data_IF_329320602658
#
_entry.id   IF_329320602658
#
_cell.length_a   1.000
_cell.length_b   1.000
_cell.length_c   1.000
_cell.angle_alpha   90.00
_cell.angle_beta   90.00
_cell.angle_gamma   90.00
#
_symmetry.space_group_name_H-M   'P 1'
#
loop_
_entity.id
_entity.type
_entity.pdbx_description
1 polymer ?
#
# COMPACT_ATOMS: atom_id res chain seq x y z
N UNK A 1 36.85 35.44 26.07
CA UNK A 1 37.97 34.52 24.97
C UNK A 1 37.75 33.17 24.80
N UNK A 2 37.45 32.66 24.81
CA UNK A 2 36.98 30.84 24.89
C UNK A 2 35.50 30.62 24.28
N UNK A 3 34.63 31.59 24.17
CA UNK A 3 33.53 31.45 23.31
C UNK A 3 33.45 31.31 22.06
N UNK A 4 34.05 32.06 21.35
CA UNK A 4 34.77 32.45 19.67
C UNK A 4 35.74 31.06 19.27
N UNK A 5 36.52 30.70 19.70
CA UNK A 5 37.21 29.43 19.31
C UNK A 5 36.28 28.36 19.29
N UNK A 6 34.75 27.97 19.70
CA UNK A 6 33.91 26.87 19.49
C UNK A 6 33.59 27.26 18.78
N UNK A 7 32.21 28.34 18.06
CA UNK A 7 31.68 28.77 17.31
C UNK A 7 32.30 28.81 16.00
N UNK A 8 33.36 28.90 15.98
CA UNK A 8 34.18 28.82 14.88
C UNK A 8 35.02 27.34 13.83
N UNK A 9 34.84 26.55 15.29
CA UNK A 9 35.48 24.79 15.04
C UNK A 9 33.75 23.82 14.45
N UNK A 10 32.52 24.41 14.99
CA UNK A 10 31.59 23.78 14.80
C UNK A 10 31.10 24.56 13.42
N UNK A 11 31.43 25.80 13.19
CA UNK A 11 30.96 26.25 11.34
C UNK A 11 32.05 25.48 10.60
N UNK A 12 33.17 24.87 10.79
CA UNK A 12 34.06 24.45 10.12
C UNK A 12 33.25 22.31 9.81
N UNK A 13 32.99 21.65 10.76
CA UNK A 13 32.60 20.38 11.20
C UNK A 13 31.20 20.63 9.96
N UNK A 14 30.53 21.63 10.50
CA UNK A 14 29.49 22.04 8.99
C UNK A 14 29.44 22.01 7.89
N UNK A 15 30.39 22.55 7.42
CA UNK A 15 30.74 23.08 6.44
C UNK A 15 32.01 21.77 6.13
N UNK A 16 32.23 20.49 6.46
CA UNK A 16 32.65 19.83 6.30
C UNK A 16 31.67 18.59 5.85
N UNK A 17 30.43 18.67 6.18
CA UNK A 17 29.63 17.42 6.37
C UNK A 17 28.37 17.99 4.76
N UNK A 18 28.26 19.62 4.61
CA UNK A 18 27.73 20.28 3.50
C UNK A 18 28.41 19.34 2.63
N UNK A 19 29.88 19.55 2.77
CA UNK A 19 30.49 18.89 1.28
C UNK A 19 30.87 17.59 1.28
N UNK A 20 30.76 17.05 2.67
CA UNK A 20 30.91 15.20 2.08
C UNK A 20 29.01 14.95 1.73
N UNK A 21 28.13 15.72 1.60
CA UNK A 21 26.88 15.30 1.60
C UNK A 21 26.67 15.95 -0.48
N UNK A 22 27.39 16.96 -0.74
CA UNK A 22 27.51 16.72 -2.00
C UNK A 22 28.33 16.25 -2.92
N UNK A 23 29.56 15.68 -2.20
CA UNK A 23 29.74 14.69 -3.06
C UNK A 23 29.45 13.00 -3.23
N UNK A 24 28.20 12.52 -2.25
CA UNK A 24 27.87 11.32 -1.84
C UNK A 24 26.60 12.00 -2.92
N UNK A 25 25.74 13.35 -2.97
CA UNK A 25 25.08 13.25 -3.82
C UNK A 25 25.38 12.95 -5.69
N UNK A 26 26.42 13.61 -5.58
CA UNK A 26 27.44 13.61 -7.07
C UNK A 26 27.63 11.81 -7.11
N UNK A 27 28.36 11.00 -7.10
CA UNK A 27 28.62 9.52 -6.75
C UNK A 27 27.12 9.39 -7.21
N UNK A 28 26.15 9.08 -6.48
CA UNK A 28 24.74 8.61 -6.34
C UNK A 28 24.39 9.38 -7.46
N UNK A 29 24.27 10.20 -8.56
CA UNK A 29 23.76 10.94 -9.87
C UNK A 29 24.67 10.12 -10.85
N UNK A 30 25.99 10.06 -10.24
CA UNK A 30 26.61 9.24 -11.60
C UNK A 30 26.16 7.42 -11.68
N UNK A 31 25.97 7.44 -10.85
CA UNK A 31 25.47 5.45 -10.18
C UNK A 31 24.05 5.57 -11.08
N UNK A 32 22.94 6.50 -10.82
CA UNK A 32 22.07 6.53 -11.16
C UNK A 32 21.86 6.49 -12.77
N UNK A 33 22.51 7.48 -13.13
CA UNK A 33 22.81 7.93 -14.59
C UNK A 33 23.49 6.77 -15.57
N UNK A 34 24.16 6.18 -14.69
CA UNK A 34 24.60 4.51 -15.65
C UNK A 34 23.55 3.41 -15.38
N UNK A 35 23.29 3.60 -14.28
CA UNK A 35 21.82 2.82 -14.42
C UNK A 35 20.89 2.54 -15.26
N UNK A 36 20.74 4.17 -15.24
CA UNK A 36 19.29 4.57 -16.50
C UNK A 36 19.98 4.65 -17.80
N UNK A 37 21.39 4.50 -18.30
CA UNK A 37 21.46 4.21 -19.53
C UNK A 37 22.02 2.94 -19.59
N UNK A 38 22.47 1.66 -18.50
CA UNK A 38 21.93 0.74 -18.67
C UNK A 38 20.73 0.23 -19.60
N UNK A 39 19.42 0.84 -18.39
CA UNK A 39 18.49 0.06 -18.73
C UNK A 39 17.72 0.64 -19.81
N UNK A 40 18.24 1.45 -20.27
CA UNK A 40 17.82 2.26 -21.94
C UNK A 40 18.46 1.31 -23.29
N UNK A 41 19.51 1.18 -22.64
CA UNK A 41 20.49 -0.14 -23.75
C UNK A 41 19.60 -1.40 -23.55
N UNK A 42 19.72 -2.02 -22.37
CA UNK A 42 18.66 -3.14 -22.58
C UNK A 42 17.54 -3.54 -22.95
N UNK A 43 16.54 -2.21 -23.22
CA UNK A 43 15.56 -2.28 -23.81
C UNK A 43 15.93 -1.93 -25.74
N UNK A 44 16.43 -1.14 -25.31
CA UNK A 44 16.88 -1.42 -27.45
C UNK A 44 17.04 -2.44 -27.74
N UNK A 45 17.92 -3.69 -27.36
CA UNK A 45 18.19 -4.85 -27.23
C UNK A 45 17.22 -5.80 -27.04
N UNK A 46 16.17 -5.52 -26.83
CA UNK A 46 15.09 -6.41 -26.39
C UNK A 46 13.91 -6.10 -27.78
N UNK A 47 13.89 -4.60 -27.75
CA UNK A 47 12.94 -4.12 -29.53
C UNK A 47 13.83 -4.85 -30.21
N UNK A 48 14.58 -4.79 -30.56
CA UNK A 48 15.46 -5.02 -31.54
C UNK A 48 15.12 -6.62 -31.72
N UNK A 49 15.24 -7.71 -30.67
CA UNK A 49 14.83 -8.82 -30.81
C UNK A 49 13.63 -9.04 -30.85
N UNK A 50 12.57 -7.97 -30.35
CA UNK A 50 11.30 -8.34 -30.90
C UNK A 50 10.51 -8.18 -32.46
N UNK A 51 11.49 -7.16 -32.87
CA UNK A 51 11.51 -6.38 -34.12
C UNK A 51 11.47 -7.64 -34.97
N UNK A 52 12.87 -8.38 -34.82
CA UNK A 52 13.20 -9.87 -35.30
C UNK A 52 12.19 -10.77 -35.26
N UNK A 53 11.95 -11.22 -34.33
CA UNK A 53 10.69 -11.99 -34.00
C UNK A 53 9.50 -11.65 -34.83
N UNK A 54 9.08 -10.46 -34.90
CA UNK A 54 7.66 -10.06 -35.50
C UNK A 54 8.27 -10.28 -36.93
N UNK A 55 9.09 -9.56 -37.78
CA UNK A 55 9.43 -10.42 -38.65
C UNK A 55 9.75 -11.72 -39.22
N UNK A 56 10.01 -12.32 -38.57
CA UNK A 56 9.63 -14.25 -38.59
C UNK A 56 8.64 -14.40 -38.71
N UNK A 57 7.76 -14.12 -38.29
CA UNK A 57 6.29 -14.32 -37.77
C UNK A 57 5.47 -14.23 -38.95
N UNK A 58 5.43 -12.77 -39.39
CA UNK A 58 5.21 -12.25 -40.85
C UNK A 58 5.49 -13.04 -42.04
N UNK A 59 6.73 -13.42 -42.02
CA UNK A 59 7.40 -14.20 -43.04
C UNK A 59 7.14 -15.43 -43.02
N UNK A 60 7.00 -16.08 -42.33
CA UNK A 60 6.48 -17.56 -42.12
C UNK A 60 4.38 -17.35 -42.31
N UNK A 61 3.92 -16.54 -42.08
CA UNK A 61 2.41 -16.17 -42.46
C UNK A 61 2.24 -16.26 -44.04
N UNK A 62 3.27 -15.05 -44.29
CA UNK A 62 3.45 -15.16 -45.64
C UNK A 62 3.51 -16.27 -46.98
N UNK A 63 4.53 -16.87 -46.35
CA UNK A 63 5.18 -18.72 -46.68
C UNK A 63 3.42 -19.56 -46.67
N UNK A 64 2.78 -19.21 -45.25
CA UNK A 64 2.21 -20.32 -45.12
C UNK A 64 0.91 -19.60 -45.36
N UNK A 65 0.49 -18.37 -45.96
CA UNK A 65 -0.14 -17.73 -47.21
C UNK A 65 -0.45 -18.35 -48.53
N UNK A 66 1.15 -18.25 -49.06
CA UNK A 66 1.11 -18.74 -50.37
C UNK A 66 0.98 -20.51 -50.62
N UNK A 67 1.61 -21.42 -49.75
CA UNK A 67 1.38 -22.43 -49.71
C UNK A 67 -0.24 -23.19 -49.79
N UNK A 68 -0.97 -22.19 -48.85
CA UNK A 68 -2.86 -22.35 -48.74
C UNK A 68 -3.44 -21.79 -50.26
N UNK A 69 -2.64 -21.68 -50.98
CA UNK A 69 -3.66 -20.44 -52.14
C UNK A 69 -3.98 -21.68 -53.27
N UNK A 70 -3.36 -23.00 -53.04
CA UNK A 70 -3.73 -24.54 -53.75
C UNK A 70 -4.73 -25.13 -53.68
N UNK A 71 -5.35 -24.76 -51.92
CA UNK A 71 -6.66 -25.67 -51.55
C UNK A 71 -7.01 -25.24 -50.64
N UNK A 72 -8.75 -25.17 -51.08
CA UNK A 72 -9.88 -24.88 -50.32
C UNK A 72 -10.12 -23.24 -50.04
N UNK A 73 -10.65 -22.28 -51.07
CA UNK A 73 -10.75 -20.88 -50.54
C UNK A 73 -12.20 -20.52 -50.38
N UNK A 74 -12.90 -21.11 -49.04
CA UNK A 74 -14.26 -20.61 -48.09
C UNK A 74 -14.28 -20.38 -47.01
N UNK A 75 -12.89 -21.42 -45.95
CA UNK A 75 -12.79 -21.20 -44.91
C UNK A 75 -11.50 -19.79 -44.51
N UNK A 76 -10.88 -19.90 -45.44
CA UNK A 76 -10.10 -18.89 -45.15
C UNK A 76 -9.79 -17.68 -45.20
N UNK A 77 -11.17 -17.32 -46.03
CA UNK A 77 -11.44 -15.90 -46.04
C UNK A 77 -12.45 -15.39 -44.65
N UNK A 78 -13.28 -16.57 -44.39
CA UNK A 78 -14.24 -16.26 -42.81
C UNK A 78 -13.06 -15.79 -41.86
N UNK A 79 -11.66 -16.61 -41.34
CA UNK A 79 -10.99 -16.65 -40.28
C UNK A 79 -9.90 -15.10 -40.60
N UNK A 80 -10.14 -14.79 -41.68
CA UNK A 80 -9.05 -13.22 -42.05
C UNK A 80 -10.34 -12.14 -42.00
N UNK A 81 -11.33 -12.10 -41.90
CA UNK A 81 -11.85 -11.24 -41.82
C UNK A 81 -12.21 -11.11 -40.13
N UNK A 82 -12.35 -12.48 -39.71
CA UNK A 82 -12.42 -12.47 -37.93
C UNK A 82 -10.80 -11.49 -37.27
N UNK A 83 -10.11 -11.74 -37.75
CA UNK A 83 -8.43 -11.22 -37.30
C UNK A 83 -8.65 -9.88 -38.21
N UNK A 84 -9.29 -9.49 -38.95
CA UNK A 84 -9.56 -8.29 -39.36
C UNK A 84 -10.18 -6.95 -38.64
N UNK A 85 -11.32 -7.91 -37.81
CA UNK A 85 -12.31 -7.34 -36.38
C UNK A 85 -11.38 -7.13 -35.37
N UNK A 86 -10.75 -8.22 -34.85
CA UNK A 86 -9.68 -7.87 -33.76
C UNK A 86 -8.61 -7.68 -33.81
N UNK A 87 -7.90 -7.37 -34.91
CA UNK A 87 -7.13 -6.03 -34.75
C UNK A 87 -7.65 -4.50 -34.76
N UNK A 88 -8.65 -4.34 -35.66
CA UNK A 88 -9.59 -2.96 -35.27
C UNK A 88 -9.63 -2.87 -33.72
N UNK A 89 -10.05 -3.64 -32.61
CA UNK A 89 -10.87 -4.07 -31.73
C UNK A 89 -9.55 -3.53 -30.74
N UNK A 90 -8.46 -4.36 -30.95
CA UNK A 90 -6.91 -4.12 -30.84
C UNK A 90 -6.73 -2.51 -30.74
N UNK A 91 -6.52 -2.06 -31.80
CA UNK A 91 -6.13 -0.79 -31.91
C UNK A 91 -7.33 0.60 -31.43
N UNK A 92 -8.41 0.03 -31.70
CA UNK A 92 -9.50 0.90 -30.82
C UNK A 92 -9.36 0.61 -29.13
N UNK A 93 -9.05 -0.75 -28.36
CA UNK A 93 -8.36 -0.68 -27.03
C UNK A 93 -7.22 -0.15 -26.79
N UNK A 94 -6.54 0.00 -27.94
CA UNK A 94 -4.88 0.70 -27.34
C UNK A 94 -4.93 2.22 -27.30
N UNK A 95 -5.93 2.64 -28.58
CA UNK A 95 -6.17 4.22 -28.48
C UNK A 95 -7.36 4.56 -26.90
N UNK A 96 -8.18 3.79 -26.36
CA UNK A 96 -8.66 4.53 -25.34
C UNK A 96 -7.59 4.07 -23.99
N UNK A 97 -6.49 3.30 -24.27
CA UNK A 97 -6.23 2.97 -23.16
C UNK A 97 -4.77 4.35 -22.72
N UNK A 98 -4.48 4.71 -24.37
CA UNK A 98 -3.56 5.87 -24.45
C UNK A 98 -4.00 7.20 -23.77
N UNK A 99 -6.01 7.34 -24.21
CA UNK A 99 -5.90 8.32 -23.75
C UNK A 99 -6.29 8.37 -22.24
N UNK A 100 -7.14 7.13 -21.32
CA UNK A 100 -6.51 7.18 -20.13
C UNK A 100 -5.60 7.20 -19.36
N UNK A 101 -4.37 7.20 -20.19
CA UNK A 101 -3.37 7.53 -19.38
C UNK A 101 -2.55 9.00 -19.41
N UNK A 102 -3.26 9.54 -20.19
CA UNK A 102 -2.89 10.80 -20.55
C UNK A 102 -3.97 11.52 -19.49
N UNK A 103 -5.16 11.25 -19.37
CA UNK A 103 -5.94 11.76 -18.20
C UNK A 103 -5.46 11.40 -16.65
N UNK A 104 -4.98 9.86 -16.13
CA UNK A 104 -4.59 10.30 -15.32
C UNK A 104 -3.40 10.56 -15.18
N UNK A 105 -2.40 10.66 -16.10
CA UNK A 105 -1.07 11.98 -16.25
C UNK A 105 -1.71 13.15 -15.44
N UNK A 106 -2.61 13.59 -16.47
CA UNK A 106 -3.33 14.97 -16.08
C UNK A 106 -3.44 14.86 -14.58
N UNK A 107 -4.54 14.19 -13.90
CA UNK A 107 -5.18 14.36 -12.68
C UNK A 107 -3.51 14.09 -11.61
N UNK A 108 -2.53 13.11 -12.49
CA UNK A 108 -1.65 13.35 -11.13
C UNK A 108 -0.36 14.67 -11.23
N UNK A 109 -0.16 15.31 -12.27
CA UNK A 109 -0.23 16.90 -12.11
C UNK A 109 -0.78 17.96 -11.58
N UNK A 110 -2.24 17.36 -11.70
CA UNK A 110 -3.14 18.77 -11.17
C UNK A 110 -2.96 18.65 -9.55
N UNK A 111 -3.18 17.13 -8.95
CA UNK A 111 -2.75 16.47 -7.51
C UNK A 111 -1.25 17.43 -7.00
N UNK A 112 -0.26 16.78 -7.38
CA UNK A 112 0.99 18.15 -7.74
C UNK A 112 1.51 19.27 -7.49
N UNK A 113 0.15 20.16 -8.28
CA UNK A 113 0.16 21.52 -8.61
C UNK A 113 -0.97 22.17 -7.11
N UNK A 114 -2.08 20.98 -6.84
CA UNK A 114 -2.34 20.98 -5.64
C UNK A 114 -1.77 20.97 -4.43
N UNK A 115 -1.06 20.01 -4.30
CA UNK A 115 0.01 20.07 -3.05
C UNK A 115 0.92 21.29 -2.71
N UNK A 116 1.68 21.41 -3.81
CA UNK A 116 2.56 22.71 -4.31
C UNK A 116 1.79 24.22 -3.63
N UNK A 117 0.40 24.16 -4.04
CA UNK A 117 -0.19 25.48 -3.75
C UNK A 117 -0.66 25.34 -2.52
N UNK A 118 -0.53 24.29 -1.51
CA UNK A 118 -0.85 24.01 0.07
C UNK A 118 0.26 24.09 1.19
N UNK A 119 1.16 24.04 -0.21
CA UNK A 119 2.64 24.85 0.47
C UNK A 119 2.11 26.25 1.10
N UNK A 120 2.26 27.11 2.68
CA UNK A 120 2.04 28.07 2.87
C UNK A 120 3.18 29.06 2.05
N UNK A 121 3.46 30.00 1.46
CA UNK A 121 4.46 30.87 1.16
C UNK A 121 4.92 31.08 2.40
N UNK A 122 5.63 31.04 2.79
CA UNK A 122 6.44 31.67 4.20
C UNK A 122 6.80 33.43 4.39
N UNK A 123 5.43 33.93 4.48
CA UNK A 123 5.80 35.06 5.44
C UNK A 123 4.31 35.19 6.08
N UNK A 124 5.03 35.28 7.56
CA UNK A 124 3.58 35.74 8.62
C UNK A 124 3.29 34.37 8.89
N UNK A 125 3.64 34.13 10.26
CA UNK A 125 2.84 33.82 11.64
C UNK A 125 4.08 33.59 12.52
N UNK A 126 4.39 34.10 13.40
CA UNK A 126 5.07 33.49 14.94
C UNK A 126 4.14 32.75 15.65
N UNK A 127 4.59 31.57 16.33
CA UNK A 127 4.28 30.95 17.12
C UNK A 127 5.17 29.49 17.12
N UNK A 128 5.91 29.32 18.27
CA UNK A 128 6.78 28.89 18.47
C UNK A 128 6.33 27.36 19.01
N UNK A 129 5.71 26.45 18.52
CA UNK A 129 5.21 24.96 18.36
C UNK A 129 5.37 24.36 17.34
N UNK A 130 6.04 23.65 17.56
CA UNK A 130 6.12 22.49 15.75
C UNK A 130 5.15 21.73 16.23
N UNK A 131 3.81 22.36 15.62
CA UNK A 131 2.46 21.65 15.43
C UNK A 131 3.17 20.66 14.01
N UNK A 132 3.14 19.45 14.32
CA UNK A 132 2.52 18.45 12.87
C UNK A 132 1.97 18.93 12.41
N UNK A 133 1.62 19.15 11.13
CA UNK A 133 0.45 19.65 10.31
C UNK A 133 -0.30 18.64 9.95
N UNK A 134 -1.44 18.60 10.52
CA UNK A 134 -2.38 17.33 10.28
C UNK A 134 -3.58 17.78 9.35
N UNK A 135 -4.40 17.28 9.12
CA UNK A 135 -4.99 17.66 7.98
C UNK A 135 -6.56 16.58 8.05
N UNK A 136 -8.03 17.35 8.11
CA UNK A 136 -9.09 16.80 8.28
C UNK A 136 -9.52 15.34 7.21
N UNK A 137 -10.22 14.66 7.42
CA UNK A 137 -10.40 13.76 6.83
C UNK A 137 -11.87 13.49 6.05
N UNK A 138 -12.25 13.38 5.52
CA UNK A 138 -13.92 12.88 5.05
C UNK A 138 -13.58 11.78 4.21
N UNK A 139 -15.37 11.87 4.66
CA UNK A 139 -16.13 9.77 3.97
C UNK A 139 -16.81 10.60 3.20
N UNK A 140 -17.25 9.55 2.28
CA UNK A 140 -17.75 9.63 1.44
C UNK A 140 -19.57 10.07 1.49
N UNK A 141 -19.60 9.08 2.69
CA UNK A 141 -21.31 9.04 2.89
C UNK A 141 -21.50 10.16 3.85
N UNK A 142 -20.91 11.49 3.87
CA UNK A 142 -21.32 12.32 4.90
C UNK A 142 -21.31 11.82 6.42
N UNK A 143 -20.09 10.71 6.58
CA UNK A 143 -19.73 10.16 7.89
C UNK A 143 -19.07 11.49 8.53
N UNK A 144 -19.01 11.34 9.83
CA UNK A 144 -18.10 12.70 11.01
C UNK A 144 -16.88 12.33 10.10
N UNK A 145 -16.49 13.79 10.11
CA UNK A 145 -15.06 13.89 9.51
C UNK A 145 -14.20 13.97 11.10
N UNK A 146 -12.87 13.79 11.00
CA UNK A 146 -11.73 13.77 11.80
C UNK A 146 -10.40 14.59 11.62
N UNK A 147 -9.85 14.56 12.55
CA UNK A 147 -9.06 15.57 11.88
C UNK A 147 -7.36 14.56 12.52
N UNK A 148 -6.96 14.58 11.48
CA UNK A 148 -5.87 13.13 11.68
C UNK A 148 -4.08 14.05 11.41
N UNK A 149 -3.61 13.70 12.36
CA UNK A 149 -2.09 13.99 12.77
C UNK A 149 -1.57 12.61 12.26
N UNK A 150 -0.39 12.95 10.93
CA UNK A 150 0.84 11.97 10.87
C UNK A 150 1.58 11.05 11.70
N UNK A 151 1.38 9.77 11.75
CA UNK A 151 2.35 8.90 12.17
C UNK A 151 4.40 9.41 11.40
N UNK A 152 4.78 9.55 12.45
CA UNK A 152 6.17 9.18 12.01
C UNK A 152 6.83 8.02 11.11
N UNK A 153 7.87 7.54 10.24
CA UNK A 153 8.27 6.45 9.90
C UNK A 153 8.93 5.91 11.18
N UNK A 154 9.15 6.48 12.56
CA UNK A 154 9.50 5.53 13.49
C UNK A 154 8.74 5.52 14.30
N UNK A 155 7.89 5.91 14.38
CA UNK A 155 6.26 5.48 15.62
C UNK A 155 5.93 4.10 14.65
N UNK A 156 6.18 4.23 13.48
CA UNK A 156 5.36 3.25 12.72
C UNK A 156 5.72 1.69 12.36
N UNK A 157 7.46 1.94 12.13
CA UNK A 157 8.33 0.89 12.83
C UNK A 157 8.13 0.15 14.23
N UNK A 158 8.07 1.24 15.07
CA UNK A 158 8.20 0.81 16.75
C UNK A 158 7.01 -0.39 17.02
N UNK A 159 5.48 0.39 16.50
CA UNK A 159 4.42 -0.31 16.82
C UNK A 159 4.49 -1.98 15.80
N UNK A 160 5.16 -1.77 14.47
CA UNK A 160 4.59 -3.03 14.26
C UNK A 160 5.78 -4.29 14.18
N UNK A 161 7.57 -3.20 14.93
CA UNK A 161 8.27 -4.21 15.52
C UNK A 161 7.86 -4.49 16.71
N UNK A 162 7.25 -3.82 17.72
CA UNK A 162 6.68 -4.58 18.99
C UNK A 162 5.41 -5.67 18.55
N UNK A 163 4.47 -5.03 17.97
CA UNK A 163 3.24 -6.05 17.94
C UNK A 163 4.29 -7.82 17.05
N UNK A 164 5.48 -7.36 15.80
CA UNK A 164 5.97 -8.52 15.71
C UNK A 164 6.71 -9.78 16.35
N UNK A 165 7.58 -8.79 17.83
CA UNK A 165 8.13 -9.28 18.79
C UNK A 165 7.25 -9.48 19.44
N UNK A 166 6.51 -9.30 19.76
CA UNK A 166 5.36 -10.02 20.85
C UNK A 166 4.85 -11.30 20.47
N UNK A 167 4.58 -11.39 19.14
CA UNK A 167 4.21 -12.56 18.59
C UNK A 167 5.05 -13.94 18.14
N UNK A 168 6.83 -12.98 18.07
CA UNK A 168 7.65 -14.23 17.63
C UNK A 168 8.63 -14.48 19.08
N UNK A 169 8.39 -13.84 20.32
CA UNK A 169 9.16 -14.14 21.09
C UNK A 169 9.12 -14.50 22.26
N UNK A 170 7.16 -14.95 22.51
CA UNK A 170 6.63 -15.82 23.55
C UNK A 170 5.54 -16.00 22.25
N UNK A 171 5.38 -17.05 21.85
CA UNK A 171 4.43 -17.49 21.00
C UNK A 171 3.57 -18.56 21.90
N UNK A 172 1.76 -17.63 21.61
CA UNK A 172 1.44 -18.11 22.42
C UNK A 172 0.88 -19.66 22.56
N UNK A 173 1.16 -20.46 23.94
CA UNK A 173 0.86 -21.68 24.05
C UNK A 173 -0.16 -21.82 23.60
N UNK A 174 -0.76 -22.31 22.40
CA UNK A 174 -2.40 -22.33 21.82
C UNK A 174 -2.51 -23.95 21.41
N UNK A 175 -3.57 -24.55 22.05
CA UNK A 175 -4.33 -25.69 22.04
C UNK A 175 -4.67 -25.83 20.67
N UNK A 176 -4.79 -27.33 19.85
CA UNK A 176 -5.89 -27.37 19.00
C UNK A 176 -7.02 -27.25 19.64
N UNK A 177 -7.63 -26.60 19.00
CA UNK A 177 -9.49 -26.30 19.51
C UNK A 177 -10.28 -26.92 18.68
N UNK A 178 -9.62 -26.96 16.99
CA UNK A 178 -10.78 -27.80 16.21
C UNK A 178 -10.86 -28.15 14.91
N UNK A 179 -11.58 -27.50 14.11
CA UNK A 179 -11.26 -27.57 12.61
C UNK A 179 -12.77 -26.66 12.21
N UNK A 180 -12.56 -25.82 11.73
CA UNK A 180 -13.68 -24.53 11.33
C UNK A 180 -13.54 -24.24 10.23
N UNK A 181 -14.31 -24.60 9.34
CA UNK A 181 -14.44 -24.03 7.64
C UNK A 181 -13.51 -24.49 6.44
N UNK A 182 -12.71 -25.52 6.94
CA UNK A 182 -11.47 -26.46 6.52
C UNK A 182 -9.79 -25.60 7.44
N UNK A 183 -10.29 -24.96 8.07
CA UNK A 183 -8.94 -24.29 9.37
C UNK A 183 -8.79 -25.16 10.38
N UNK A 184 -7.42 -25.24 10.72
CA UNK A 184 -7.37 -26.16 11.75
C UNK A 184 -7.09 -24.07 13.34
N UNK A 185 -8.13 -24.14 13.86
CA UNK A 185 -8.36 -23.29 15.03
C UNK A 185 -7.33 -23.73 16.31
N UNK A 186 -6.48 -22.98 16.60
CA UNK A 186 -5.55 -23.08 17.60
C UNK A 186 -6.16 -22.24 18.96
N UNK A 187 -5.95 -22.39 20.18
CA UNK A 187 -6.75 -21.34 20.99
C UNK A 187 -5.45 -21.44 22.23
N UNK A 188 -5.50 -20.03 22.18
CA UNK A 188 -4.43 -19.72 24.09
C UNK A 188 -5.83 -19.61 24.77
N UNK A 189 -4.98 -20.30 26.12
CA UNK A 189 -5.80 -19.88 27.33
C UNK A 189 -5.72 -18.58 28.04
N UNK A 190 -7.08 -18.01 27.83
CA UNK A 190 -7.17 -16.22 27.81
C UNK A 190 -5.89 -15.86 29.29
N UNK A 191 -5.12 -15.13 28.74
CA UNK A 191 -4.22 -14.38 29.86
C UNK A 191 -4.42 -12.97 30.25
N UNK A 192 -4.12 -12.35 31.46
CA UNK A 192 -4.47 -11.04 31.53
C UNK A 192 -3.31 -10.49 31.30
N UNK A 193 -3.34 -9.00 30.47
CA UNK A 193 -2.56 -8.43 29.85
C UNK A 193 -1.84 -8.01 31.14
N UNK A 194 -0.60 -7.85 31.45
CA UNK A 194 0.51 -7.59 32.29
C UNK A 194 0.39 -5.85 33.09
N UNK A 195 -0.07 -4.74 32.42
CA UNK A 195 -0.09 -3.34 32.54
C UNK A 195 -1.56 -3.12 33.06
N UNK A 196 -3.00 -3.17 32.20
CA UNK A 196 -4.09 -3.06 32.48
C UNK A 196 -4.78 -4.33 32.82
N UNK A 197 -4.72 -5.67 33.09
CA UNK A 197 -5.43 -6.23 33.26
C UNK A 197 -6.77 -6.51 32.47
N UNK A 198 -6.69 -6.42 31.02
CA UNK A 198 -7.30 -6.57 30.55
C UNK A 198 -6.78 -8.17 30.05
N UNK A 199 -8.63 -8.65 29.66
CA UNK A 199 -8.31 -10.20 29.55
C UNK A 199 -8.28 -10.35 27.51
N UNK A 200 -6.87 -11.34 27.44
CA UNK A 200 -6.57 -10.93 26.18
C UNK A 200 -7.18 -12.89 25.53
N UNK A 201 -7.44 -13.03 24.76
CA UNK A 201 -7.78 -14.57 24.28
C UNK A 201 -7.21 -14.63 22.79
N UNK A 202 -6.14 -15.08 22.58
CA UNK A 202 -5.21 -15.22 21.36
C UNK A 202 -5.70 -16.63 20.41
N UNK A 203 -5.68 -16.57 19.11
CA UNK A 203 -6.32 -17.39 18.09
C UNK A 203 -5.48 -17.78 17.10
N UNK A 204 -4.85 -18.95 17.11
CA UNK A 204 -4.41 -18.99 15.40
C UNK A 204 -4.79 -20.45 14.45
N UNK A 205 -5.44 -19.13 13.33
CA UNK A 205 -6.08 -20.40 12.32
C UNK A 205 -4.81 -20.39 11.47
N UNK A 206 -4.85 -21.76 10.65
CA UNK A 206 -3.73 -22.44 9.89
C UNK A 206 -4.43 -23.31 8.83
N UNK A 207 -4.27 -22.87 7.56
CA UNK A 207 -4.60 -23.75 6.40
C UNK A 207 -3.73 -23.55 5.31
N UNK A 208 -3.74 -25.37 5.18
CA UNK A 208 -2.91 -25.44 3.93
C UNK A 208 -3.75 -25.34 2.30
N UNK A 209 -3.19 -23.98 1.65
CA UNK A 209 -3.50 -23.88 -0.06
C UNK A 209 -2.91 -24.24 -0.90
N UNK A 210 -3.82 -24.53 -2.21
CA UNK A 210 -3.36 -25.05 -3.25
C UNK A 210 -2.83 -24.50 -4.17
N UNK A 211 -1.95 -23.22 -3.77
CA UNK A 211 -1.76 -22.14 -4.84
C UNK A 211 -0.07 -21.56 -4.62
N UNK A 212 0.76 -21.58 -5.30
CA UNK A 212 2.28 -21.10 -5.13
C UNK A 212 1.84 -19.29 -4.56
N UNK A 213 2.71 -19.23 -3.38
CA UNK A 213 3.15 -18.31 -2.82
C UNK A 213 2.81 -16.94 -3.65
N UNK A 214 3.45 -17.02 -4.84
CA UNK A 214 3.35 -16.10 -5.80
C UNK A 214 2.30 -15.37 -6.55
N UNK A 215 1.42 -16.78 -6.46
CA UNK A 215 -0.20 -16.27 -7.17
C UNK A 215 -0.82 -15.81 -6.00
N UNK A 216 -1.05 -16.54 -4.75
CA UNK A 216 -1.38 -16.04 -3.63
C UNK A 216 -0.94 -14.18 -3.16
N UNK A 217 0.39 -14.06 -3.75
CA UNK A 217 0.68 -12.65 -3.39
C UNK A 217 0.09 -11.39 -4.48
N UNK A 218 -0.47 -11.96 -5.76
CA UNK A 218 -0.42 -11.35 -6.63
C UNK A 218 -1.62 -11.41 -6.54
N UNK A 219 -2.63 -12.19 -6.77
CA UNK A 219 -4.03 -11.77 -5.84
C UNK A 219 -4.06 -10.77 -5.06
N UNK A 220 -3.67 -10.71 -3.44
CA UNK A 220 -3.86 -10.38 -2.98
C UNK A 220 -3.02 -8.56 -2.99
N UNK A 221 -2.07 -8.60 -4.09
CA UNK A 221 -1.77 -7.26 -4.35
C UNK A 221 -3.15 -6.53 -5.34
N UNK A 222 -3.73 -7.18 -6.22
CA UNK A 222 -5.07 -6.33 -6.67
C UNK A 222 -6.07 -6.55 -6.07
N UNK A 223 -6.54 -7.10 -4.51
CA UNK A 223 -7.13 -6.65 -4.06
C UNK A 223 -7.70 -5.07 -3.37
N UNK A 224 -9.27 -4.95 -3.91
CA UNK A 224 -9.25 -3.40 -2.87
C UNK A 224 -9.08 -3.17 -1.50
N UNK A 225 -8.67 -2.26 -1.33
CA UNK A 225 -8.52 -2.35 0.06
C UNK A 225 -9.14 -2.17 0.87
N UNK A 226 -10.97 -2.29 0.00
CA UNK A 226 -12.14 -2.53 1.04
C UNK A 226 -11.90 -3.53 1.33
N UNK A 227 -11.57 -4.67 0.32
CA UNK A 227 -11.60 -6.59 0.49
C UNK A 227 -10.93 -6.87 1.33
N UNK A 228 -9.64 -5.76 2.48
CA UNK A 228 -8.73 -6.38 2.83
C UNK A 228 -9.64 -6.66 4.67
N UNK A 229 -9.18 -7.59 4.97
CA UNK A 229 -9.54 -7.88 6.32
C UNK A 229 -9.96 -6.80 7.25
N UNK A 230 -10.89 -7.14 7.79
CA UNK A 230 -11.22 -6.39 8.91
C UNK A 230 -11.22 -7.29 10.05
N UNK A 231 -10.61 -6.02 11.31
CA UNK A 231 -9.90 -6.35 12.18
C UNK A 231 -10.89 -6.33 13.54
N UNK A 232 -12.42 -5.75 13.13
CA UNK A 232 -13.63 -5.32 14.36
C UNK A 232 -14.69 -5.46 13.77
N UNK A 233 -15.73 -6.43 13.74
CA UNK A 233 -16.82 -6.35 13.42
C UNK A 233 -17.87 -6.11 14.75
N UNK A 234 -18.92 -5.62 14.35
CA UNK A 234 -19.75 -5.56 15.47
C UNK A 234 -20.42 -6.43 15.61
N UNK A 235 -20.79 -6.81 17.03
CA UNK A 235 -21.85 -7.65 17.45
C UNK A 235 -23.03 -7.94 16.85
N UNK A 236 -24.02 -6.60 16.26
CA UNK A 236 -24.83 -7.08 14.93
C UNK A 236 -24.96 -7.06 13.89
N UNK A 237 -23.82 -7.39 13.23
CA UNK A 237 -23.21 -7.50 11.99
C UNK A 237 -24.25 -8.48 11.16
N UNK A 238 -25.08 -9.58 11.91
CA UNK A 238 -25.53 -10.33 11.48
C UNK A 238 -27.10 -9.56 11.16
N UNK A 239 -27.26 -9.61 9.54
CA UNK A 239 -28.99 -9.79 9.36
C UNK A 239 -29.46 -8.11 8.34
N UNK A 240 -29.00 -6.93 8.68
CA UNK A 240 -29.83 -5.62 8.21
C UNK A 240 -28.56 -4.67 7.81
N UNK A 241 -27.50 -4.90 8.09
CA UNK A 241 -26.31 -3.39 8.12
C UNK A 241 -25.95 -3.91 6.77
N UNK A 242 -26.60 -3.28 5.47
CA UNK A 242 -26.13 -3.02 4.49
C UNK A 242 -25.26 -1.72 4.13
N UNK A 243 -25.34 -0.77 5.24
CA UNK A 243 -24.40 0.21 5.66
C UNK A 243 -22.73 -0.33 5.33
N UNK A 244 -22.03 -0.33 4.44
CA UNK A 244 -20.83 -0.66 4.04
C UNK A 244 -19.68 -0.07 4.92
N UNK A 245 -18.59 -1.12 4.90
CA UNK A 245 -17.48 -0.07 5.89
C UNK A 245 -16.69 0.96 4.76
N UNK A 246 -15.86 2.33 5.04
CA UNK A 246 -15.48 2.81 4.42
C UNK A 246 -14.07 2.73 4.72
N UNK A 247 -12.89 2.61 3.74
CA UNK A 247 -11.61 2.40 4.14
C UNK A 247 -11.15 3.98 3.28
N UNK A 248 -10.49 4.58 4.10
CA UNK A 248 -9.45 6.15 4.30
C UNK A 248 -7.78 5.44 4.14
N UNK A 249 -7.29 5.58 3.32
CA UNK A 249 -5.56 5.32 3.43
C UNK A 249 -5.15 7.11 3.56
N UNK A 250 -4.85 7.04 5.38
CA UNK A 250 -4.25 8.59 5.58
C UNK A 250 -3.04 8.92 4.87
N UNK A 251 -1.84 7.58 5.26
CA UNK A 251 -0.69 8.34 5.01
C UNK A 251 -0.30 7.00 4.40
N UNK A 252 0.70 6.91 3.34
CA UNK A 252 1.64 6.19 2.70
C UNK A 252 3.22 6.06 2.76
N UNK A 253 3.53 5.26 3.28
CA UNK A 253 4.94 5.27 3.62
C UNK A 253 6.17 4.93 2.52
N UNK A 254 5.12 3.70 2.01
CA UNK A 254 5.20 2.93 0.84
C UNK A 254 4.62 2.27 0.24
N UNK A 255 4.93 1.43 -0.82
CA UNK A 255 3.87 0.71 -1.36
C UNK A 255 3.59 -0.66 -0.51
N UNK A 256 4.15 -1.33 0.64
CA UNK A 256 3.56 -2.23 1.34
C UNK A 256 3.35 -1.26 2.78
N UNK A 257 3.39 -0.78 3.11
CA UNK A 257 3.52 0.04 4.46
C UNK A 257 1.90 1.79 4.48
N UNK A 258 1.17 1.29 4.63
CA UNK A 258 0.45 2.85 4.73
C UNK A 258 -0.04 2.59 6.20
N UNK A 259 -0.62 3.79 6.97
CA UNK A 259 -1.53 4.17 8.00
C UNK A 259 -3.23 4.25 7.30
N UNK A 260 -4.52 3.68 7.49
CA UNK A 260 -5.60 3.74 7.34
C UNK A 260 -6.59 4.21 8.26
N UNK A 261 -7.51 4.44 8.16
CA UNK A 261 -8.95 4.74 9.19
C UNK A 261 -10.20 3.94 8.23
N UNK A 262 -10.63 2.71 8.77
CA UNK A 262 -12.13 1.81 8.72
C UNK A 262 -12.82 2.80 9.54
N UNK A 263 -14.28 2.64 8.65
CA UNK A 263 -14.86 3.73 9.31
C UNK A 263 -16.13 2.18 9.31
N UNK A 264 -16.75 1.72 10.04
CA UNK A 264 -17.68 0.56 10.03
C UNK A 264 -19.29 1.84 10.66
N UNK A 265 -20.59 1.73 9.48
CA UNK A 265 -21.27 2.24 9.67
C UNK A 265 -22.44 1.16 10.85
N UNK A 266 -22.47 1.99 11.48
CA UNK A 266 -23.69 0.65 12.92
C UNK A 266 -24.93 1.16 12.33
N UNK A 267 -25.60 0.06 13.03
CA UNK A 267 -27.41 0.42 12.76
C UNK A 267 -28.00 1.40 13.32
N UNK A 268 -27.74 1.74 14.70
CA UNK A 268 -27.66 2.82 15.59
C UNK A 268 -27.09 4.60 15.71
N UNK A 269 -27.27 4.48 14.27
CA UNK A 269 -26.25 5.71 13.73
C UNK A 269 -25.20 5.89 14.44
N UNK A 270 -24.35 5.31 15.37
CA UNK A 270 -23.37 4.99 16.00
C UNK A 270 -22.01 4.50 14.53
N UNK A 271 -21.12 5.38 14.57
CA UNK A 271 -20.14 4.60 13.39
C UNK A 271 -19.41 3.91 14.39
N UNK A 272 -18.56 3.03 14.18
CA UNK A 272 -17.58 2.40 14.86
C UNK A 272 -16.30 2.68 14.10
N UNK A 273 -15.24 2.85 14.85
CA UNK A 273 -14.18 3.12 13.84
C UNK A 273 -12.53 3.31 14.58
N UNK A 274 -11.96 2.90 13.56
CA UNK A 274 -10.52 2.89 13.89
C UNK A 274 -9.37 2.79 13.51
N UNK A 275 -8.08 3.45 13.74
CA UNK A 275 -6.87 3.73 12.48
C UNK A 275 -6.13 2.68 12.90
N UNK A 276 -5.70 1.97 11.54
CA UNK A 276 -4.88 0.89 11.39
C UNK A 276 -3.52 1.00 10.65
N UNK A 277 -2.29 0.42 11.41
CA UNK A 277 -1.19 0.29 10.44
C UNK A 277 -1.34 -0.93 9.74
N UNK A 278 -0.95 -0.86 8.41
CA UNK A 278 -0.73 -1.82 7.45
C UNK A 278 0.33 -2.33 7.30
N UNK A 279 0.94 -3.59 7.13
CA UNK A 279 2.21 -3.95 6.60
C UNK A 279 1.86 -5.09 5.69
N UNK A 280 2.75 -4.96 4.59
CA UNK A 280 3.22 -6.34 4.07
C UNK A 280 4.54 -6.66 3.98
N UNK A 281 5.69 -8.03 4.17
CA UNK A 281 6.61 -8.04 4.55
C UNK A 281 7.06 -9.26 3.51
N UNK A 282 7.91 -9.47 3.26
CA UNK A 282 8.31 -10.70 2.45
C UNK A 282 9.78 -10.67 2.99
N UNK A 283 10.48 -12.32 3.24
CA UNK A 283 11.42 -12.61 3.82
C UNK A 283 11.51 -13.84 3.53
N UNK A 284 12.73 -14.52 4.16
CA UNK A 284 13.08 -16.19 3.53
C UNK A 284 13.44 -16.38 5.26
N UNK A 285 13.07 -17.85 6.23
CA UNK A 285 13.45 -17.96 7.30
C UNK A 285 14.73 -18.77 7.10
N UNK A 286 14.85 -19.01 8.13
CA UNK A 286 15.99 -20.13 8.43
C UNK A 286 16.05 -21.48 7.39
N UNK A 287 16.52 -22.36 6.79
CA UNK A 287 15.97 -23.11 6.22
C UNK A 287 15.58 -23.07 4.68
N UNK A 288 15.26 -21.68 4.51
CA UNK A 288 15.32 -21.88 3.09
C UNK A 288 13.38 -21.14 2.64
N UNK A 289 12.65 -21.55 3.90
CA UNK A 289 11.09 -20.99 3.48
C UNK A 289 10.72 -19.83 3.42
N UNK A 290 10.33 -19.61 2.25
CA UNK A 290 9.58 -18.50 2.02
C UNK A 290 8.78 -17.67 2.38
N UNK A 291 8.31 -16.90 3.00
CA UNK A 291 7.13 -15.97 3.83
C UNK A 291 6.97 -15.19 3.53
N UNK A 292 5.66 -14.56 3.21
CA UNK A 292 4.81 -13.74 3.39
C UNK A 292 4.03 -13.21 4.66
N UNK A 293 3.96 -12.21 4.71
CA UNK A 293 3.57 -11.58 6.31
C UNK A 293 2.24 -10.10 5.66
N UNK A 294 1.16 -9.98 6.31
CA UNK A 294 0.42 -9.05 6.61
C UNK A 294 -0.15 -8.65 8.08
N UNK A 295 0.43 -7.66 8.31
CA UNK A 295 0.21 -6.97 9.30
C UNK A 295 -0.68 -6.09 9.36
N UNK A 296 -1.64 -6.55 10.04
CA UNK A 296 -2.44 -5.22 10.65
C UNK A 296 -2.52 -5.02 12.37
N UNK A 297 -2.59 -3.59 12.52
CA UNK A 297 -2.10 -3.36 13.96
C UNK A 297 -3.78 -2.20 13.84
N UNK A 298 -4.57 -2.03 15.01
CA UNK A 298 -5.23 -1.08 15.50
C UNK A 298 -3.70 -0.07 16.27
N UNK A 299 -3.47 1.03 15.79
CA UNK A 299 -2.82 1.95 16.91
C UNK A 299 -3.78 3.41 17.02
N UNK A 300 -3.15 4.04 17.76
CA UNK A 300 -3.59 5.11 17.78
C UNK A 300 -2.57 6.44 18.58
N UNK A 301 -2.48 7.71 18.01
CA UNK A 301 -1.35 8.69 18.58
C UNK A 301 -1.86 9.60 19.60
N UNK A 302 -0.89 9.79 20.29
CA UNK A 302 -1.40 10.91 21.61
C UNK A 302 -1.85 11.78 21.14
N UNK A 303 -1.20 12.93 19.84
CA UNK A 303 -1.90 13.77 18.94
C UNK A 303 -3.40 13.59 18.48
N UNK A 304 -3.25 12.20 17.69
CA UNK A 304 -5.30 12.08 17.56
C UNK A 304 -5.62 11.89 18.53
N UNK A 305 -5.59 11.15 19.52
CA UNK A 305 -5.86 10.78 20.93
C UNK A 305 -6.60 12.60 21.13
N UNK A 306 -5.91 13.65 21.92
CA UNK A 306 -6.15 14.74 22.27
C UNK A 306 -7.03 15.12 21.31
N UNK A 307 -7.00 15.12 19.72
CA UNK A 307 -7.29 15.83 18.70
C UNK A 307 -9.17 15.41 18.93
N UNK A 308 -9.22 14.31 19.39
CA UNK A 308 -10.86 13.49 19.02
C UNK A 308 -11.14 13.70 20.40
N UNK A 309 -10.62 13.75 21.56
CA UNK A 309 -10.90 14.64 23.08
C UNK A 309 -12.34 15.91 23.12
N UNK A 310 -10.92 16.89 22.12
CA UNK A 310 -11.29 18.37 21.66
C UNK A 310 -12.93 18.13 20.38
N UNK A 311 -12.82 17.15 19.35
CA UNK A 311 -14.28 16.96 18.64
C UNK A 311 -15.68 16.99 19.18
N UNK A 312 -16.55 17.85 18.75
CA UNK A 312 -18.02 17.90 19.31
C UNK A 312 -19.09 16.86 18.83
N UNK A 313 -18.33 16.02 18.19
CA UNK A 313 -19.60 15.00 16.89
C UNK A 313 -19.13 13.50 17.53
N UNK A 314 -18.82 13.05 19.29
CA UNK A 314 -18.60 12.33 19.94
C UNK A 314 -19.43 11.32 20.04
N UNK A 315 -20.92 11.28 19.99
CA UNK A 315 -22.11 10.71 20.11
C UNK A 315 -22.29 9.47 19.08
N UNK A 316 -21.78 10.01 17.85
CA UNK A 316 -21.80 9.52 16.91
C UNK A 316 -21.10 8.85 16.12
N UNK A 317 -19.71 9.06 16.95
CA UNK A 317 -18.26 7.59 16.28
C UNK A 317 -17.75 7.23 17.33
N UNK A 318 -17.64 5.62 18.16
CA UNK A 318 -17.42 5.15 18.68
C UNK A 318 -15.96 4.50 18.45
N UNK A 319 -14.71 5.28 19.00
CA UNK A 319 -13.24 4.96 18.41
C UNK A 319 -12.67 3.65 18.93
N UNK A 320 -12.66 2.60 18.54
CA UNK A 320 -12.18 1.12 19.40
C UNK A 320 -10.08 1.62 18.71
N UNK A 321 -9.42 1.15 19.90
CA UNK A 321 -8.49 1.39 20.17
C UNK A 321 -8.13 -0.23 20.93
N UNK A 322 -6.63 -0.33 20.52
CA UNK A 322 -5.80 -1.66 21.47
C UNK A 322 -6.16 -1.51 23.12
#
# INVERSE_FOLDING_TARGET
MLSINVDHELMLVYEKEVEQRRRQHCANMVIFRRNKKAKQKALEVERRRLEEIAKQLEANMRNAAAVCSTEENYQSQSSMDMLRELVVEIEGLRNQNIALRKRVGLYAKFQQVLMEARQPKSDDLILPIAVKSGWRVYFPNDEPSFHFYPFTQTDFNDVMDSSFTELSTNPPDVSLAGEFMGWNVHHATVSSNAGDHSLVARARFTKHVRCSLQEAYWIMSKEEKDSWPVIVTPLNWGGAAQRGFSTVVLQQFNENSCVLVRNITGNDEVNLRYICLSQRSRYTERGGKRVITYTMVITDSESNKRSRSTETNLDKVEWVTE
#
